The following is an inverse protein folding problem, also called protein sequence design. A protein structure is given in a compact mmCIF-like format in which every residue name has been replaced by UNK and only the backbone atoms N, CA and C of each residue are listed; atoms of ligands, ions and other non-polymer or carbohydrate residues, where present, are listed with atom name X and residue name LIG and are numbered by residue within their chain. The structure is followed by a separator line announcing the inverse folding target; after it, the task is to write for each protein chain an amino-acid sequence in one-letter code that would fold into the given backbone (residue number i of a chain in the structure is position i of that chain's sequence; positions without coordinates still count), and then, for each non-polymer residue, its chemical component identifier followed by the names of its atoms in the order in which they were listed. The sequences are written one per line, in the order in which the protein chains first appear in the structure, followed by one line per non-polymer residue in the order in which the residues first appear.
data_IF_497635462956
#
_entry.id   IF_497635462956
#
_cell.length_a   1.000
_cell.length_b   1.000
_cell.length_c   1.000
_cell.angle_alpha   90.00
_cell.angle_beta   90.00
_cell.angle_gamma   90.00
#
_symmetry.space_group_name_H-M   'P 1'
#
loop_
_entity.id
_entity.type
_entity.pdbx_description
1 polymer ?
#
# COMPACT_ATOMS: atom_id res chain seq x y z
N UNK A 1 -9.83 -8.94 17.34
CA UNK A 1 -9.59 -8.99 16.11
C UNK A 1 -8.15 -8.25 15.15
N UNK A 2 -6.85 -8.71 15.41
CA UNK A 2 -6.43 -7.62 14.62
C UNK A 2 -5.80 -8.13 13.42
N UNK A 3 -6.12 -6.91 11.88
CA UNK A 3 -6.12 -7.40 11.23
C UNK A 3 -4.59 -7.54 10.48
N UNK A 4 -4.29 -8.57 9.61
CA UNK A 4 -2.88 -8.02 8.49
C UNK A 4 -2.99 -6.65 7.78
N UNK A 5 -1.69 -6.60 7.77
CA UNK A 5 -1.18 -5.71 6.95
C UNK A 5 -1.73 -6.16 5.13
N UNK A 6 -2.74 -5.46 4.86
CA UNK A 6 -3.04 -5.60 3.27
C UNK A 6 -1.73 -5.23 2.64
N UNK A 7 -0.64 -4.64 2.90
CA UNK A 7 0.48 -4.55 2.03
C UNK A 7 1.17 -5.64 1.73
N UNK A 8 0.99 -6.58 2.79
CA UNK A 8 1.95 -7.80 2.78
C UNK A 8 0.75 -9.41 2.41
N UNK A 9 0.28 -9.34 2.30
CA UNK A 9 -0.92 -10.21 2.01
C UNK A 9 -0.70 -10.33 0.34
N UNK A 10 -0.86 -11.08 -0.47
CA UNK A 10 -0.87 -11.70 -1.61
C UNK A 10 -2.11 -12.86 -1.79
N UNK A 11 -3.11 -12.57 -2.98
CA UNK A 11 -3.57 -13.26 -3.97
C UNK A 11 -2.59 -14.50 -4.25
N UNK A 12 -2.71 -15.69 -4.13
CA UNK A 12 -2.31 -17.39 -4.97
C UNK A 12 -2.64 -17.16 -6.11
N UNK A 13 -1.93 -18.23 -7.34
CA UNK A 13 -2.59 -18.96 -8.51
C UNK A 13 -3.83 -19.34 -8.73
N UNK A 14 -4.12 -19.78 -7.21
CA UNK A 14 -5.74 -20.51 -6.90
C UNK A 14 -6.17 -19.58 -6.38
N UNK A 15 -7.42 -19.29 -6.51
CA UNK A 15 -8.14 -17.73 -6.56
C UNK A 15 -8.56 -17.93 -4.73
N UNK A 16 -8.42 -18.86 -4.37
CA UNK A 16 -8.61 -19.27 -2.99
C UNK A 16 -7.80 -19.27 -1.66
N UNK A 17 -6.77 -18.91 -2.19
CA UNK A 17 -5.28 -18.95 -1.50
C UNK A 17 -5.00 -17.70 -1.09
N UNK A 18 -4.75 -17.32 -0.04
CA UNK A 18 -3.61 -16.05 -0.14
C UNK A 18 -1.94 -16.52 1.19
N UNK A 19 -1.07 -15.31 0.78
CA UNK A 19 -0.20 -15.15 1.36
C UNK A 19 0.13 -14.27 2.34
N UNK A 20 0.70 -14.16 3.19
CA UNK A 20 1.21 -13.07 3.74
C UNK A 20 3.02 -13.16 3.68
N UNK A 21 3.32 -12.24 2.85
CA UNK A 21 4.60 -12.09 2.42
C UNK A 21 5.21 -11.00 3.30
N UNK A 22 6.42 -11.46 4.20
CA UNK A 22 7.25 -10.05 5.29
C UNK A 22 8.55 -10.18 4.17
N UNK A 23 8.61 -8.67 3.90
CA UNK A 23 9.81 -8.29 3.41
C UNK A 23 11.23 -8.75 4.10
N UNK A 24 12.38 -9.72 3.36
CA UNK A 24 13.28 -10.04 4.01
C UNK A 24 13.85 -11.79 3.12
N UNK A 25 15.01 -12.17 3.41
CA UNK A 25 15.98 -13.32 2.98
C UNK A 25 15.23 -14.31 3.87
N UNK A 26 14.69 -14.11 4.70
CA UNK A 26 14.89 -15.57 5.91
C UNK A 26 13.36 -15.91 6.05
N UNK A 27 12.02 -15.42 5.88
CA UNK A 27 11.17 -15.52 6.59
C UNK A 27 10.61 -16.13 5.25
N UNK A 28 9.80 -17.29 5.54
CA UNK A 28 8.87 -17.84 5.19
C UNK A 28 7.44 -17.41 4.60
N UNK A 29 6.85 -17.48 3.55
CA UNK A 29 5.60 -16.94 3.26
C UNK A 29 4.74 -17.57 4.12
N UNK A 30 4.13 -16.95 4.74
CA UNK A 30 2.56 -17.27 5.28
C UNK A 30 1.92 -17.79 4.81
N UNK A 31 0.66 -18.97 4.68
CA UNK A 31 -0.42 -19.46 3.98
C UNK A 31 -1.86 -19.60 5.00
N UNK A 32 -2.12 -18.13 4.88
CA UNK A 32 -4.17 -18.49 5.40
C UNK A 32 -4.85 -19.84 5.20
N UNK A 33 -5.63 -19.98 6.44
CA UNK A 33 -5.99 -20.49 5.92
C UNK A 33 -7.27 -20.50 4.71
N UNK A 34 -7.90 -21.56 4.10
CA UNK A 34 -8.98 -21.16 3.25
C UNK A 34 -10.19 -20.77 3.80
N UNK A 35 -10.69 -19.71 3.30
CA UNK A 35 -12.15 -19.24 4.31
C UNK A 35 -11.87 -17.89 5.04
N UNK A 36 -10.56 -17.80 5.52
CA UNK A 36 -10.30 -17.29 6.52
C UNK A 36 -10.12 -15.69 6.48
N UNK A 37 -10.01 -15.03 5.25
CA UNK A 37 -9.99 -13.63 4.50
C UNK A 37 -11.43 -13.46 4.19
N UNK A 38 -11.38 -11.83 4.43
CA UNK A 38 -12.45 -11.14 4.05
C UNK A 38 -11.95 -9.86 3.40
N UNK A 39 -12.17 -9.78 2.69
CA UNK A 39 -11.85 -8.11 1.47
C UNK A 39 -13.05 -7.55 1.67
N UNK A 40 -12.13 -5.99 2.13
CA UNK A 40 -13.04 -4.72 2.43
C UNK A 40 -13.10 -4.41 0.74
N UNK A 41 -13.69 -4.19 0.30
CA UNK A 41 -13.49 -3.87 -1.19
C UNK A 41 -13.66 -2.47 -0.80
N UNK A 42 -12.75 -1.72 -1.43
CA UNK A 42 -12.20 -0.38 -2.34
C UNK A 42 -12.55 -0.27 -3.30
N UNK A 43 -13.45 0.50 -4.30
CA UNK A 43 -13.67 0.61 -5.26
C UNK A 43 -12.19 1.56 -6.32
N UNK A 44 -12.21 0.17 -6.77
CA UNK A 44 -11.32 0.63 -8.20
C UNK A 44 -11.56 0.46 -9.32
N UNK A 45 -11.06 1.06 -10.50
CA UNK A 45 -11.52 0.64 -11.56
C UNK A 45 -10.58 0.26 -12.88
N UNK A 46 -9.48 0.12 -12.20
CA UNK A 46 -8.47 -0.78 -12.79
C UNK A 46 -7.37 -1.94 -12.69
N UNK A 47 -8.15 -2.60 -11.09
CA UNK A 47 -7.71 -3.65 -9.94
C UNK A 47 -9.48 -3.87 -9.77
N UNK A 48 -9.35 -5.44 -9.76
CA UNK A 48 -10.33 -6.53 -9.48
C UNK A 48 -10.05 -7.08 -8.26
N UNK A 49 -8.85 -7.00 -7.91
CA UNK A 49 -8.07 -7.76 -6.53
C UNK A 49 -7.85 -6.61 -5.22
N UNK A 50 -7.23 -5.73 -5.44
CA UNK A 50 -7.00 -5.06 -4.50
C UNK A 50 -7.57 -3.14 -4.89
N UNK A 51 -7.62 -2.90 -3.66
CA UNK A 51 -8.61 -1.16 -3.64
C UNK A 51 -7.36 -0.08 -3.82
N UNK A 52 -7.53 0.70 -4.62
CA UNK A 52 -6.76 1.94 -4.91
C UNK A 52 -6.01 2.97 -3.15
N UNK A 53 -5.24 3.31 -2.62
CA UNK A 53 -4.78 4.05 -1.44
C UNK A 53 -5.67 4.49 -2.15
N UNK A 54 -6.47 5.63 -0.74
CA UNK A 54 -7.35 6.89 -0.51
C UNK A 54 -6.21 8.32 -0.87
N UNK A 55 -5.16 7.88 -0.19
CA UNK A 55 -3.95 9.33 -0.24
C UNK A 55 -3.47 9.05 -2.05
N UNK A 56 -3.61 8.35 -2.71
CA UNK A 56 -3.00 8.77 -4.07
C UNK A 56 -3.48 10.09 -4.83
N UNK A 57 -4.98 10.12 -4.43
CA UNK A 57 -5.60 11.74 -4.89
C UNK A 57 -4.41 13.19 -4.02
N UNK A 58 -3.90 13.05 -2.89
CA UNK A 58 -3.46 13.79 -2.15
C UNK A 58 -2.01 13.90 -2.60
N UNK A 59 -1.31 13.23 -3.60
CA UNK A 59 0.39 12.96 -3.93
C UNK A 59 0.11 14.46 -4.78
N UNK A 60 -0.49 15.36 -5.27
CA UNK A 60 0.47 15.88 -5.76
C UNK A 60 0.22 17.18 -4.85
N UNK A 61 -0.85 17.31 -4.20
CA UNK A 61 -0.94 18.51 -3.33
C UNK A 61 0.46 18.74 -2.27
N UNK A 62 0.92 17.35 -1.95
CA UNK A 62 1.82 16.92 -0.93
C UNK A 62 3.43 17.22 -1.75
N UNK A 63 3.34 16.87 -3.16
CA UNK A 63 4.47 17.84 -3.77
C UNK A 63 4.21 18.96 -3.89
N UNK A 64 3.66 19.47 -4.39
CA UNK A 64 3.42 21.26 -4.03
C UNK A 64 3.90 22.10 -2.83
N UNK A 65 3.21 21.03 -1.59
CA UNK A 65 3.90 21.34 -0.53
C UNK A 65 5.58 21.10 -0.55
N UNK A 66 5.69 20.07 -0.33
CA UNK A 66 7.56 19.70 -0.79
C UNK A 66 8.48 20.96 -1.44
N UNK A 67 7.87 21.33 -2.58
CA UNK A 67 8.51 22.09 -3.67
C UNK A 67 8.33 23.59 -3.30
N UNK A 68 7.69 23.99 -2.29
CA UNK A 68 7.26 25.52 -1.74
C UNK A 68 8.13 25.71 -0.54
N UNK A 69 8.25 24.12 0.36
CA UNK A 69 9.32 24.03 1.76
C UNK A 69 11.04 24.14 0.38
N UNK A 70 10.91 23.37 -0.24
CA UNK A 70 12.27 23.57 -0.71
C UNK A 70 12.74 24.89 -1.12
N UNK A 71 11.92 25.61 -1.87
CA UNK A 71 12.03 27.26 -2.31
C UNK A 71 12.75 28.11 -1.15
N UNK A 72 11.50 27.74 -0.49
CA UNK A 72 11.75 28.67 0.87
C UNK A 72 13.20 28.55 1.76
N UNK A 73 14.15 27.38 1.73
CA UNK A 73 14.93 26.84 2.04
C UNK A 73 15.94 27.49 1.18
N UNK A 74 15.87 27.29 -0.09
CA UNK A 74 16.75 27.71 -0.42
C UNK A 74 17.27 29.35 -1.05
N UNK A 75 16.01 30.00 -1.04
CA UNK A 75 15.66 31.53 -0.97
C UNK A 75 17.03 31.84 0.20
N UNK A 76 16.50 31.15 1.55
CA UNK A 76 17.41 31.71 2.89
C UNK A 76 18.89 31.25 2.54
N UNK A 77 19.16 30.36 1.86
CA UNK A 77 20.91 29.59 1.63
C UNK A 77 21.39 30.24 0.88
N UNK A 78 20.62 30.49 -0.41
CA UNK A 78 21.61 31.58 -1.24
C UNK A 78 21.30 32.75 -1.19
N UNK A 79 20.79 33.39 -0.78
CA UNK A 79 20.60 35.06 -0.68
C UNK A 79 22.25 35.62 0.30
#
# INVERSE_FOLDING_TARGET
LEPTLAKYTRRGVHLDTYWFLQYGMTTQPYEFTPGSIFHLLEPDINQEIYGLPGYLSAIPSTLLNESATLFRRKYYLNG
#
